data_IF_829763400514
#
_entry.id   IF_829763400514
#
_cell.length_a   1.000
_cell.length_b   1.000
_cell.length_c   1.000
_cell.angle_alpha   90.00
_cell.angle_beta   90.00
_cell.angle_gamma   90.00
#
_symmetry.space_group_name_H-M   'P 1'
#
loop_
_entity.id
_entity.type
_entity.pdbx_description
1 polymer ?
#
# COMPACT_ATOMS: atom_id res chain seq x y z
N UNK A 1 7.27 -19.57 -5.05
CA UNK A 1 6.74 -18.13 -4.95
C UNK A 1 6.02 -17.92 -3.73
N UNK A 2 6.40 -16.80 -3.50
CA UNK A 2 6.32 -16.43 -1.74
C UNK A 2 5.00 -15.35 -1.90
N UNK A 3 3.82 -15.65 -1.64
CA UNK A 3 2.73 -15.29 -1.32
C UNK A 3 3.29 -13.87 -0.32
N UNK A 4 2.58 -12.68 -0.70
CA UNK A 4 2.73 -11.36 0.22
C UNK A 4 2.34 -11.89 1.21
N UNK A 5 2.94 -11.27 2.11
CA UNK A 5 2.94 -11.52 3.46
C UNK A 5 1.63 -11.38 4.25
N UNK A 6 1.00 -10.53 4.06
CA UNK A 6 -0.44 -10.01 4.29
C UNK A 6 -1.60 -10.67 4.11
N UNK A 7 -1.45 -11.01 2.76
CA UNK A 7 -2.46 -11.82 1.90
C UNK A 7 -2.27 -13.40 2.05
N UNK A 8 -1.30 -13.84 2.38
CA UNK A 8 -1.61 -15.35 2.79
C UNK A 8 -1.62 -15.68 4.13
N UNK A 9 -1.34 -14.94 5.54
CA UNK A 9 -1.54 -14.47 6.51
C UNK A 9 -3.22 -14.51 6.77
N UNK A 10 -3.92 -14.02 5.80
CA UNK A 10 -5.37 -13.78 6.39
C UNK A 10 -6.00 -12.56 6.42
N UNK A 11 -4.66 -11.50 6.67
CA UNK A 11 -5.19 -9.81 6.83
C UNK A 11 -5.81 -9.12 5.79
N UNK A 12 -6.40 -8.22 5.74
CA UNK A 12 -6.77 -7.76 4.91
C UNK A 12 -5.91 -6.75 3.61
N UNK A 13 -6.01 -6.95 2.69
CA UNK A 13 -5.80 -6.30 1.52
C UNK A 13 -6.50 -4.93 1.50
N UNK A 14 -5.71 -3.81 0.67
CA UNK A 14 -6.77 -2.49 0.46
C UNK A 14 -6.42 -2.54 -1.27
N UNK A 15 -7.84 -2.32 -1.86
CA UNK A 15 -7.94 -1.80 -3.07
C UNK A 15 -8.07 -0.28 -3.39
N UNK A 16 -7.81 0.22 -4.14
CA UNK A 16 -7.57 1.81 -4.29
C UNK A 16 -9.32 1.80 -5.18
N UNK A 17 -9.87 2.72 -4.73
CA UNK A 17 -11.56 3.25 -5.37
C UNK A 17 -11.32 4.05 -4.88
N UNK A 18 -11.78 5.41 -5.87
CA UNK A 18 -12.63 6.55 -5.74
C UNK A 18 -13.79 6.82 -5.60
N UNK A 19 -14.41 5.68 -5.47
CA UNK A 19 -15.91 5.41 -4.77
C UNK A 19 -15.82 4.62 -3.42
N UNK A 20 -15.14 4.37 -2.94
CA UNK A 20 -15.20 3.11 -2.02
C UNK A 20 -14.27 3.98 -0.69
N UNK A 21 -15.21 3.53 0.60
CA UNK A 21 -14.81 3.99 1.94
C UNK A 21 -13.94 4.20 2.16
N UNK A 22 -13.56 5.10 3.50
CA UNK A 22 -11.98 5.69 4.08
C UNK A 22 -11.60 4.68 4.34
N UNK A 23 -10.34 4.38 4.03
CA UNK A 23 -9.42 3.77 5.35
C UNK A 23 -8.58 4.41 6.22
N UNK A 24 -8.51 4.06 7.22
CA UNK A 24 -7.80 4.10 8.35
C UNK A 24 -6.38 3.69 8.57
N UNK A 25 -5.61 4.95 9.11
CA UNK A 25 -4.16 4.42 9.31
C UNK A 25 -3.01 5.34 9.60
N UNK A 26 -2.02 4.92 9.68
CA UNK A 26 -1.10 6.07 9.74
C UNK A 26 0.24 5.94 8.63
N UNK A 27 0.49 7.05 8.11
CA UNK A 27 1.61 7.74 7.61
C UNK A 27 2.82 7.61 8.36
N UNK A 28 3.53 6.65 8.10
CA UNK A 28 5.02 6.80 8.29
C UNK A 28 6.06 6.99 7.26
N UNK A 29 6.82 8.06 7.94
CA UNK A 29 8.40 8.75 7.43
C UNK A 29 9.32 8.49 7.71
N UNK A 30 10.38 7.95 7.41
CA UNK A 30 12.20 7.76 7.22
C UNK A 30 12.90 8.74 6.45
N UNK A 31 13.95 8.81 6.15
CA UNK A 31 14.80 9.52 5.96
C UNK A 31 15.70 8.34 4.88
N UNK A 32 15.54 7.01 5.51
CA UNK A 32 16.17 5.83 4.63
C UNK A 32 15.16 5.11 3.73
N UNK A 33 14.18 5.35 3.40
CA UNK A 33 12.90 5.16 2.76
C UNK A 33 13.55 4.41 1.30
N UNK A 34 13.99 5.92 0.40
CA UNK A 34 14.89 5.68 -0.96
C UNK A 34 15.72 4.51 -1.19
N UNK A 35 16.52 3.84 0.14
CA UNK A 35 17.39 2.82 0.19
C UNK A 35 16.64 1.80 0.45
N UNK A 36 15.28 1.57 1.27
CA UNK A 36 14.53 0.27 1.73
C UNK A 36 13.42 -0.21 1.02
N UNK A 37 13.35 1.04 -0.62
CA UNK A 37 12.02 0.41 -1.00
C UNK A 37 11.86 -0.68 -2.13
N UNK A 38 13.00 -1.17 -2.75
CA UNK A 38 13.04 -2.38 -3.17
C UNK A 38 12.77 -3.59 -1.77
N UNK A 39 13.67 -3.18 -1.05
CA UNK A 39 13.43 -4.23 0.01
C UNK A 39 11.90 -4.87 0.40
N UNK A 40 11.28 -3.43 0.42
CA UNK A 40 9.82 -3.48 0.93
C UNK A 40 8.34 -3.62 0.01
N UNK A 41 9.04 -3.59 -1.45
CA UNK A 41 8.29 -4.18 -3.09
C UNK A 41 8.57 -5.98 -2.98
N UNK A 42 10.04 -6.23 -2.37
CA UNK A 42 10.18 -7.33 -2.21
C UNK A 42 9.36 -8.41 -1.14
N UNK A 43 9.06 -7.81 -0.04
CA UNK A 43 8.61 -8.15 1.06
C UNK A 43 6.93 -8.40 0.70
N UNK A 44 6.16 -7.27 0.36
CA UNK A 44 5.14 -7.37 -0.27
C UNK A 44 4.87 -8.57 -0.97
N UNK A 45 5.85 -8.74 -2.05
CA UNK A 45 5.55 -9.82 -2.93
C UNK A 45 5.11 -9.58 -4.27
N UNK A 46 4.46 -10.02 -5.19
CA UNK A 46 3.77 -9.71 -6.51
C UNK A 46 2.38 -9.50 -6.52
N UNK A 47 1.75 -10.10 -5.43
CA UNK A 47 0.46 -9.76 -5.05
C UNK A 47 -0.70 -8.31 -4.84
N UNK A 48 1.13 -7.48 -4.51
CA UNK A 48 1.00 -5.77 -4.28
C UNK A 48 1.63 -5.07 -5.36
N UNK A 49 1.22 -4.32 -5.29
CA UNK A 49 2.13 -3.18 -5.71
C UNK A 49 2.16 -1.75 -4.88
N UNK A 50 3.14 -0.93 -4.83
CA UNK A 50 3.27 0.20 -4.61
C UNK A 50 3.01 1.74 -6.00
N UNK A 51 2.22 2.23 -4.96
CA UNK A 51 1.29 3.08 -5.66
C UNK A 51 1.62 4.83 -4.97
N UNK A 52 1.62 5.48 -5.51
CA UNK A 52 1.38 7.00 -5.09
C UNK A 52 -0.10 7.18 -4.75
N UNK A 53 -0.48 7.58 -3.41
CA UNK A 53 -1.87 7.58 -3.16
C UNK A 53 -2.54 9.19 -2.60
N UNK A 54 -3.28 9.71 -2.97
CA UNK A 54 -3.97 11.13 -2.14
C UNK A 54 -4.13 10.39 -0.43
N UNK A 55 -3.37 11.16 1.05
CA UNK A 55 -3.64 10.36 2.06
C UNK A 55 -4.37 11.94 2.52
N UNK A 56 -5.48 11.60 3.41
CA UNK A 56 -6.00 12.86 4.12
C UNK A 56 -5.40 13.09 6.10
N UNK A 57 -4.45 14.12 5.92
CA UNK A 57 -3.80 13.74 7.89
C UNK A 57 -5.04 14.05 8.86
N UNK A 58 -4.76 13.60 10.13
CA UNK A 58 -5.53 14.27 11.12
C UNK A 58 -5.53 15.93 11.35
N UNK A 59 -4.81 16.33 10.78
CA UNK A 59 -4.69 17.94 10.95
C UNK A 59 -6.12 18.50 9.86
N UNK A 60 -6.65 17.24 8.54
CA UNK A 60 -7.27 17.77 7.73
C UNK A 60 -6.58 17.84 6.31
N UNK A 61 -5.35 18.03 6.28
CA UNK A 61 -4.11 18.18 5.16
C UNK A 61 -4.19 17.43 4.12
N UNK A 62 -4.30 17.63 3.06
CA UNK A 62 -3.80 16.28 1.52
C UNK A 62 -2.25 16.23 1.36
N UNK A 63 -1.78 14.59 1.60
CA UNK A 63 -0.75 14.63 1.37
C UNK A 63 -0.30 13.15 0.40
N UNK A 64 0.48 13.16 -0.35
CA UNK A 64 0.59 11.79 -1.31
C UNK A 64 1.56 11.19 0.18
N UNK A 65 1.12 9.99 -0.47
CA UNK A 65 1.71 8.46 0.24
C UNK A 65 2.24 7.20 -0.73
N UNK A 66 2.91 6.56 -0.11
CA UNK A 66 3.29 5.07 -1.21
C UNK A 66 2.36 4.29 -0.49
N UNK A 67 1.59 3.67 -0.97
CA UNK A 67 0.21 3.12 -0.49
C UNK A 67 0.40 1.64 -1.24
N UNK A 68 1.08 0.45 -0.57
CA UNK A 68 0.79 -1.27 -1.26
C UNK A 68 -0.61 -1.39 -1.38
N UNK A 69 -1.57 -1.33 -2.56
CA UNK A 69 -2.65 -1.78 -2.87
C UNK A 69 -2.55 -3.45 -3.53
N UNK A 70 -3.56 -4.44 -3.59
CA UNK A 70 -3.56 -5.54 -4.03
C UNK A 70 -3.68 -5.14 -5.30
N UNK A 71 -2.62 -5.82 -6.20
CA UNK A 71 -2.66 -5.39 -7.47
C UNK A 71 -3.81 -6.53 -7.87
N UNK A 72 -4.38 -5.45 -8.64
CA UNK A 72 -5.02 -5.90 -9.65
C UNK A 72 -4.59 -6.95 -10.83
N UNK A 73 -5.45 -8.39 -10.93
CA UNK A 73 -4.95 -9.06 -12.00
C UNK A 73 -5.74 -8.75 -12.54
N UNK A 74 -5.75 -8.19 -14.15
CA UNK A 74 -6.93 -7.84 -15.28
C UNK A 74 -6.61 -9.29 -15.83
N UNK A 75 -7.52 -10.04 -15.63
CA UNK A 75 -7.87 -11.20 -16.11
C UNK A 75 -9.58 -11.92 -16.01
N UNK A 76 -10.00 -11.43 -17.08
CA UNK A 76 -11.56 -12.20 -17.85
C UNK A 76 -12.14 -10.90 -18.37
#
# INVERSE_FOLDING_TARGET
MQQGWGAAAGYPGIVLDGSGPEVHGFVLGSAELDRHWKRLDHFEGDEYERVLAPVRLSSGETAQANVYTLRRVSGA
#
